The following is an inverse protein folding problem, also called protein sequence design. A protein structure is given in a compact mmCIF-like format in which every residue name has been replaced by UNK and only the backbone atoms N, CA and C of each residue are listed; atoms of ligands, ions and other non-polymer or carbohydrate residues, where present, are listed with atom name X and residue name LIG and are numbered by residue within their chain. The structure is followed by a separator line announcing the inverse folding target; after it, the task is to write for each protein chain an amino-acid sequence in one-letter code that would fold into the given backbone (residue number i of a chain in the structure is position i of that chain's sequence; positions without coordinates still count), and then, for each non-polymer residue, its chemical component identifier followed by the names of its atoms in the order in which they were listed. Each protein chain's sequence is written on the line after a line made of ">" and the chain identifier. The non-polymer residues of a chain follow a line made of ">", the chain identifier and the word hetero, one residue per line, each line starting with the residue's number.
data_IF_276921511526
#
_entry.id   IF_276921511526
#
_cell.length_a   1.000
_cell.length_b   1.000
_cell.length_c   1.000
_cell.angle_alpha   90.00
_cell.angle_beta   90.00
_cell.angle_gamma   90.00
#
_symmetry.space_group_name_H-M   'P 1'
#
loop_
_entity.id
_entity.type
_entity.pdbx_description
1 polymer ?
#
# COMPACT_ATOMS: atom_id res chain seq x y z
N UNK A 1 -5.62 11.49 -4.46
CA UNK A 1 -6.01 10.29 -4.06
C UNK A 1 -5.84 9.50 -4.96
N UNK A 2 -6.25 8.01 -5.54
CA UNK A 2 -6.18 7.76 -6.78
C UNK A 2 -5.27 6.27 -6.27
N UNK A 3 -4.16 6.01 -6.92
CA UNK A 3 -3.34 4.56 -6.86
C UNK A 3 -4.17 3.52 -6.86
N UNK A 4 -5.03 3.28 -7.80
CA UNK A 4 -6.00 2.19 -7.69
C UNK A 4 -5.23 0.90 -8.59
N UNK A 5 -4.57 0.57 -7.51
CA UNK A 5 -3.45 -0.70 -8.59
C UNK A 5 -2.89 -1.64 -7.43
N UNK A 6 -2.17 -2.42 -7.92
CA UNK A 6 -1.48 -3.88 -7.55
C UNK A 6 -0.32 -3.67 -7.85
N UNK A 7 1.06 -4.01 -6.82
CA UNK A 7 2.32 -4.29 -7.28
C UNK A 7 2.66 -5.56 -5.97
N UNK A 8 2.85 -5.85 -6.97
CA UNK A 8 4.09 -7.29 -5.70
C UNK A 8 5.35 -6.53 -6.45
N UNK A 9 6.61 -6.26 -5.54
CA UNK A 9 7.64 -5.91 -6.09
C UNK A 9 8.43 -7.54 -5.58
N UNK A 10 9.41 -7.08 -6.75
CA UNK A 10 10.12 -8.61 -7.09
C UNK A 10 11.71 -7.96 -7.72
N UNK A 11 12.45 -8.23 -6.91
CA UNK A 11 13.47 -8.10 -6.81
C UNK A 11 14.81 -9.25 -7.14
N UNK A 12 15.46 -9.11 -7.99
CA UNK A 12 16.74 -9.97 -8.68
C UNK A 12 18.41 -9.68 -7.77
N UNK A 13 18.32 -10.17 -6.76
CA UNK A 13 19.63 -10.38 -5.96
C UNK A 13 21.00 -10.98 -6.44
N UNK A 14 20.84 -12.09 -7.31
CA UNK A 14 21.22 -13.13 -7.17
C UNK A 14 22.83 -12.56 -8.29
N UNK A 15 22.91 -11.64 -8.58
CA UNK A 15 24.22 -11.59 -8.97
C UNK A 15 24.69 -10.39 -8.05
N UNK A 16 24.19 -9.56 -6.78
CA UNK A 16 25.03 -9.29 -5.69
C UNK A 16 25.54 -10.59 -4.85
N UNK A 17 24.34 -11.51 -4.76
CA UNK A 17 25.12 -12.74 -4.38
C UNK A 17 26.18 -13.42 -4.59
N UNK A 18 26.72 -13.51 -5.26
CA UNK A 18 27.33 -13.73 -6.66
C UNK A 18 28.86 -13.12 -6.41
N UNK A 19 28.76 -11.61 -6.12
CA UNK A 19 30.07 -11.03 -6.01
C UNK A 19 30.46 -11.21 -4.21
N UNK A 20 29.32 -11.42 -3.69
CA UNK A 20 30.00 -12.07 -2.33
C UNK A 20 30.01 -13.30 -1.66
N UNK A 21 29.75 -14.19 -2.85
CA UNK A 21 30.83 -15.39 -2.46
C UNK A 21 29.56 -15.44 -1.48
N UNK A 22 28.02 -15.53 -1.64
CA UNK A 22 27.06 -16.21 -1.09
C UNK A 22 26.28 -17.07 -2.21
N UNK A 23 25.92 -18.15 -1.41
CA UNK A 23 24.94 -19.04 -2.24
C UNK A 23 23.53 -19.65 -1.70
N UNK A 24 22.63 -19.31 -2.48
CA UNK A 24 21.70 -19.65 -1.64
C UNK A 24 20.91 -21.29 -1.95
N UNK A 25 21.39 -22.19 -0.81
CA UNK A 25 21.60 -23.68 -0.71
C UNK A 25 19.37 -24.11 0.12
N UNK A 26 18.83 -23.57 -0.22
CA UNK A 26 17.52 -23.36 0.47
C UNK A 26 17.19 -24.94 -0.04
N UNK A 27 16.84 -25.63 1.03
CA UNK A 27 16.31 -27.16 1.32
C UNK A 27 14.19 -27.03 0.92
N UNK A 28 13.61 -27.29 -0.36
CA UNK A 28 12.43 -27.02 -0.35
C UNK A 28 11.57 -28.11 -0.52
N UNK A 29 10.49 -28.68 -0.34
CA UNK A 29 9.68 -29.49 -0.88
C UNK A 29 9.10 -29.56 -2.49
N UNK A 30 9.31 -28.33 -2.90
CA UNK A 30 8.81 -28.19 -4.50
C UNK A 30 9.33 -26.41 -4.49
N UNK A 31 10.09 -26.34 -5.64
CA UNK A 31 10.88 -25.24 -6.12
C UNK A 31 9.84 -24.01 -5.94
N UNK A 32 8.19 -24.18 -6.88
CA UNK A 32 7.68 -22.96 -6.79
C UNK A 32 7.31 -22.75 -4.91
N UNK A 33 7.88 -23.02 -4.09
CA UNK A 33 8.26 -22.94 -2.60
C UNK A 33 9.30 -21.65 -2.59
N UNK A 34 10.06 -20.99 -4.00
CA UNK A 34 10.65 -20.28 -3.64
C UNK A 34 9.97 -19.48 -4.33
N UNK A 35 8.49 -19.35 -5.25
CA UNK A 35 8.06 -18.05 -6.03
C UNK A 35 8.70 -16.78 -5.11
N UNK A 36 9.31 -15.97 -5.76
CA UNK A 36 9.41 -14.36 -5.07
C UNK A 36 10.52 -14.87 -4.16
N UNK A 37 11.20 -15.79 -4.38
CA UNK A 37 12.55 -15.29 -3.83
C UNK A 37 13.47 -14.34 -4.44
N UNK A 38 14.19 -13.33 -4.05
CA UNK A 38 14.97 -12.62 -4.46
C UNK A 38 16.69 -13.25 -4.67
N UNK A 39 16.59 -14.35 -3.90
CA UNK A 39 18.12 -14.58 -3.58
C UNK A 39 18.39 -16.06 -4.56
N UNK A 40 17.24 -16.22 -5.57
CA UNK A 40 17.79 -17.50 -6.23
C UNK A 40 16.93 -17.42 -7.91
N UNK A 41 17.76 -17.89 -9.09
CA UNK A 41 17.24 -18.10 -10.25
C UNK A 41 16.60 -19.42 -10.74
N UNK A 42 15.71 -19.14 -11.38
CA UNK A 42 14.54 -20.16 -12.27
C UNK A 42 14.92 -20.62 -12.80
N UNK A 43 15.61 -21.83 -13.01
CA UNK A 43 15.42 -22.28 -15.06
C UNK A 43 14.68 -21.42 -15.57
N UNK A 44 14.64 -21.37 -16.84
CA UNK A 44 13.59 -20.24 -17.90
C UNK A 44 12.26 -20.69 -17.75
N UNK A 45 11.58 -22.19 -18.12
CA UNK A 45 10.85 -22.91 -17.81
C UNK A 45 10.28 -22.92 -16.59
N UNK A 46 10.30 -22.69 -15.58
CA UNK A 46 10.41 -22.26 -13.94
C UNK A 46 10.09 -21.20 -13.97
N UNK A 47 11.23 -19.73 -14.51
CA UNK A 47 10.51 -18.52 -14.14
C UNK A 47 9.09 -17.88 -15.02
N UNK A 48 9.18 -18.46 -16.04
CA UNK A 48 8.20 -18.05 -16.94
C UNK A 48 6.49 -18.72 -15.85
N UNK A 49 6.78 -19.78 -15.84
CA UNK A 49 5.17 -20.06 -14.28
C UNK A 49 5.73 -19.46 -13.45
N UNK A 50 6.48 -19.10 -12.45
CA UNK A 50 6.28 -17.94 -11.42
C UNK A 50 6.20 -16.96 -11.71
N UNK A 51 6.28 -16.44 -12.68
CA UNK A 51 5.98 -14.98 -13.39
C UNK A 51 4.63 -15.19 -13.72
N UNK A 52 3.43 -16.13 -14.25
CA UNK A 52 2.40 -16.13 -14.41
C UNK A 52 1.67 -16.09 -13.27
N UNK A 53 2.19 -17.50 -12.08
CA UNK A 53 1.33 -16.97 -10.74
C UNK A 53 1.52 -16.01 -10.13
N UNK A 54 2.61 -14.80 -10.05
CA UNK A 54 2.61 -13.99 -9.24
C UNK A 54 1.42 -12.77 -10.00
N UNK A 55 1.77 -12.73 -11.61
CA UNK A 55 0.72 -12.20 -12.33
C UNK A 55 -0.63 -12.23 -12.11
N UNK A 56 -1.16 -13.77 -11.97
CA UNK A 56 -2.67 -14.29 -11.48
C UNK A 56 -3.21 -13.36 -10.36
N UNK A 57 -2.00 -13.51 -9.33
CA UNK A 57 -2.25 -12.71 -8.01
C UNK A 57 -2.59 -11.58 -8.26
N UNK A 58 -1.87 -10.77 -8.97
CA UNK A 58 -1.92 -9.03 -8.79
C UNK A 58 -3.42 -9.00 -10.43
N UNK A 59 -3.55 -10.04 -10.82
CA UNK A 59 -4.91 -9.97 -11.56
C UNK A 59 -6.37 -10.05 -10.95
N UNK A 60 -6.20 -11.17 -10.34
CA UNK A 60 -7.32 -11.39 -9.05
C UNK A 60 -7.75 -10.28 -8.23
N UNK A 61 -6.05 -9.79 -7.54
CA UNK A 61 -6.14 -8.60 -6.25
C UNK A 61 -7.19 -7.27 -7.10
N UNK A 62 -7.02 -7.27 -8.34
CA UNK A 62 -6.85 -6.16 -9.00
C UNK A 62 -8.39 -5.67 -9.67
N UNK A 63 -9.28 -7.33 -10.06
CA UNK A 63 -10.22 -7.08 -10.48
C UNK A 63 -10.88 -7.22 -8.73
N UNK A 64 -10.84 -7.48 -8.01
CA UNK A 64 -11.21 -7.32 -6.65
C UNK A 64 -11.22 -5.80 -6.19
N UNK A 65 -10.30 -5.35 -6.23
CA UNK A 65 -10.04 -3.78 -5.73
C UNK A 65 -11.21 -2.75 -7.04
N UNK A 66 -11.17 -3.04 -8.15
CA UNK A 66 -11.96 -2.45 -9.12
C UNK A 66 -13.60 -2.69 -8.88
N UNK A 67 -13.76 -4.00 -8.06
CA UNK A 67 -15.41 -4.43 -8.02
C UNK A 67 -15.68 -3.40 -6.69
N UNK A 68 -14.43 -3.28 -5.87
CA UNK A 68 -14.99 -2.65 -4.06
C UNK A 68 -15.21 -1.36 -4.95
N UNK A 69 -14.33 -0.83 -5.91
CA UNK A 69 -14.55 0.90 -5.90
C UNK A 69 -15.56 1.20 -6.88
N UNK A 70 -16.03 -0.06 -7.79
CA UNK A 70 -17.63 0.13 -8.28
C UNK A 70 -19.04 -0.22 -7.19
N UNK A 71 -18.52 -1.09 -6.00
CA UNK A 71 -19.34 -1.13 -5.52
C UNK A 71 -19.68 0.67 -4.35
N UNK A 72 -18.32 1.28 -3.89
CA UNK A 72 -18.01 2.37 -3.38
C UNK A 72 -18.94 3.61 -4.38
N UNK A 73 -18.74 3.93 -5.97
CA UNK A 73 -18.93 4.61 -6.77
C UNK A 73 -19.53 4.66 -7.59
N UNK A 74 -21.73 5.31 -7.36
CA UNK A 74 -22.28 4.97 -8.79
C UNK A 74 -21.82 4.80 -9.73
N UNK A 75 -20.80 5.65 -10.17
CA UNK A 75 -20.70 6.37 -11.44
C UNK A 75 -19.95 5.21 -12.19
N UNK A 76 -19.32 4.75 -11.07
CA UNK A 76 -19.08 3.19 -12.18
C UNK A 76 -19.35 1.88 -12.06
N UNK A 77 -20.36 2.07 -11.90
CA UNK A 77 -20.60 0.57 -11.61
C UNK A 77 -21.52 -0.18 -12.88
N UNK A 78 -21.92 0.89 -13.78
CA UNK A 78 -22.04 0.24 -15.03
C UNK A 78 -20.73 1.06 -16.24
N UNK A 79 -19.60 1.26 -15.65
CA UNK A 79 -19.36 1.84 -16.79
C UNK A 79 -17.66 1.26 -16.56
N UNK A 80 -17.19 0.39 -17.20
CA UNK A 80 -16.14 -0.37 -16.69
C UNK A 80 -14.93 0.47 -17.66
N UNK A 81 -15.10 1.66 -18.21
CA UNK A 81 -14.01 2.00 -19.21
C UNK A 81 -13.66 3.39 -18.68
N UNK A 82 -14.54 3.71 -17.57
CA UNK A 82 -14.70 5.05 -17.07
C UNK A 82 -13.75 4.96 -15.55
N UNK A 83 -14.15 3.15 -15.10
CA UNK A 83 -13.26 2.68 -14.36
C UNK A 83 -11.81 2.44 -14.40
N UNK A 84 -11.48 2.02 -15.93
CA UNK A 84 -10.38 1.36 -16.09
C UNK A 84 -9.61 2.48 -16.55
N UNK A 85 -10.38 3.41 -16.73
CA UNK A 85 -9.32 4.85 -17.08
C UNK A 85 -8.60 6.16 -15.42
N UNK A 86 -9.62 5.70 -14.25
CA UNK A 86 -8.71 5.75 -13.41
C UNK A 86 -7.85 4.90 -12.45
N UNK A 87 -8.19 3.94 -12.68
CA UNK A 87 -7.72 2.45 -12.23
C UNK A 87 -6.33 1.68 -12.70
N UNK A 88 -5.58 3.08 -12.89
CA UNK A 88 -4.25 2.87 -13.82
C UNK A 88 -2.97 2.68 -13.08
N UNK A 89 -3.30 2.81 -11.26
CA UNK A 89 -2.17 3.15 -10.72
C UNK A 89 -1.64 4.38 -10.34
N UNK A 90 -2.28 5.56 -11.03
CA UNK A 90 -1.69 7.00 -11.26
C UNK A 90 -2.62 7.71 -9.75
N UNK A 91 -2.25 8.89 -9.32
CA UNK A 91 -2.53 9.15 -8.05
C UNK A 91 -2.87 10.85 -8.83
N UNK A 92 -4.26 10.98 -8.79
CA UNK A 92 -4.50 12.22 -8.86
C UNK A 92 -4.70 13.65 -7.73
N UNK A 93 -4.72 14.19 -7.99
CA UNK A 93 -4.77 15.75 -7.77
C UNK A 93 -6.47 16.03 -6.88
N UNK A 94 -6.77 16.70 -5.61
CA UNK A 94 -8.41 17.25 -5.36
C UNK A 94 -9.15 17.08 -6.21
N UNK A 95 -8.33 18.19 -7.06
CA UNK A 95 -9.36 18.52 -8.52
C UNK A 95 -9.57 17.41 -9.63
N UNK A 96 -8.43 16.82 -10.18
CA UNK A 96 -8.72 15.57 -10.72
C UNK A 96 -9.73 14.59 -10.45
N UNK A 97 -9.84 13.89 -8.94
CA UNK A 97 -10.66 13.72 -8.26
C UNK A 97 -11.65 13.71 -8.36
N UNK A 98 -12.16 15.16 -8.02
CA UNK A 98 -13.82 15.27 -8.14
C UNK A 98 -14.20 15.02 -9.62
N UNK A 99 -13.45 15.66 -10.94
CA UNK A 99 -13.62 15.79 -12.17
C UNK A 99 -14.11 14.38 -12.65
N UNK A 100 -13.33 13.59 -12.00
CA UNK A 100 -13.34 11.84 -12.28
C UNK A 100 -14.16 10.93 -11.59
N UNK A 101 -15.10 11.79 -10.67
CA UNK A 101 -15.31 11.19 -10.00
C UNK A 101 -15.08 9.87 -8.83
N UNK A 102 -14.09 9.99 -8.69
CA UNK A 102 -13.08 9.12 -7.50
C UNK A 102 -13.64 9.80 -6.01
N UNK A 103 -13.94 10.97 -6.24
CA UNK A 103 -14.57 11.43 -4.78
C UNK A 103 -15.77 12.99 -5.32
N UNK A 104 -16.63 12.82 -3.81
CA UNK A 104 -17.58 13.74 -4.38
C UNK A 104 -17.24 14.90 -4.50
N UNK A 105 -16.38 16.05 -3.10
CA UNK A 105 -16.26 17.02 -3.10
C UNK A 105 -14.57 17.08 -2.34
N UNK A 106 -13.83 18.51 -2.54
CA UNK A 106 -13.02 18.60 -1.91
C UNK A 106 -13.57 19.69 -0.67
N UNK A 107 -12.90 19.66 0.46
CA UNK A 107 -12.61 20.11 1.99
C UNK A 107 -11.65 20.08 2.93
N UNK A 108 -11.96 20.69 3.71
CA UNK A 108 -11.23 20.51 5.45
C UNK A 108 -11.88 19.46 6.01
N UNK A 109 -10.91 19.34 7.39
CA UNK A 109 -11.24 18.55 8.15
C UNK A 109 -12.79 18.85 8.78
N UNK A 110 -12.81 20.06 8.66
CA UNK A 110 -14.38 21.07 9.20
C UNK A 110 -15.98 20.42 8.42
N UNK A 111 -15.56 20.78 6.82
CA UNK A 111 -16.14 19.86 5.83
C UNK A 111 -16.76 18.89 6.33
N UNK A 112 -15.87 17.76 6.79
CA UNK A 112 -15.75 16.44 6.71
C UNK A 112 -16.60 16.54 7.65
N UNK A 113 -16.30 16.67 9.22
CA UNK A 113 -17.30 16.39 10.07
C UNK A 113 -18.59 16.96 10.09
N UNK A 114 -18.84 18.07 9.08
CA UNK A 114 -19.77 18.80 8.68
C UNK A 114 -20.82 17.40 8.09
N UNK A 115 -20.34 17.28 7.04
CA UNK A 115 -20.72 16.49 6.31
C UNK A 115 -21.29 14.89 6.92
N UNK A 116 -20.43 14.10 8.00
CA UNK A 116 -21.13 13.49 8.57
C UNK A 116 -21.94 13.87 9.67
N UNK A 117 -22.09 14.58 10.14
CA UNK A 117 -23.38 14.73 10.99
C UNK A 117 -24.68 14.96 10.29
N UNK A 118 -24.61 15.70 8.77
CA UNK A 118 -25.96 16.20 8.19
C UNK A 118 -26.18 15.02 7.47
N UNK A 119 -25.00 13.84 7.27
CA UNK A 119 -25.29 12.70 6.91
C UNK A 119 -26.54 11.49 7.55
N UNK A 120 -25.52 11.47 8.87
CA UNK A 120 -26.54 10.86 10.13
C UNK A 120 -27.59 11.73 10.40
N UNK A 121 -27.83 12.92 9.83
CA UNK A 121 -29.30 13.44 10.79
C UNK A 121 -28.97 13.80 12.11
N UNK A 122 -27.90 13.92 12.33
CA UNK A 122 -27.48 14.68 13.53
C UNK A 122 -27.53 16.15 14.25
N UNK A 123 -27.93 16.76 15.36
CA UNK A 123 -27.53 18.00 15.38
C UNK A 123 -26.04 18.22 15.79
N UNK A 124 -25.14 18.98 15.39
CA UNK A 124 -24.16 19.80 16.06
C UNK A 124 -23.83 19.58 17.68
N UNK A 125 -25.02 20.11 18.38
CA UNK A 125 -25.00 20.57 19.52
C UNK A 125 -25.14 18.84 20.50
N UNK A 126 -25.58 18.14 19.31
CA UNK A 126 -25.54 16.33 20.29
C UNK A 126 -24.68 15.27 19.78
N UNK A 127 -23.14 15.53 18.96
CA UNK A 127 -22.07 15.25 18.65
C UNK A 127 -21.21 15.69 19.17
N UNK A 128 -20.02 14.76 19.88
CA UNK A 128 -18.84 15.08 20.41
C UNK A 128 -17.56 14.21 19.41
N UNK A 129 -16.50 15.62 18.45
CA UNK A 129 -15.99 14.79 17.75
C UNK A 129 -14.48 14.44 18.86
N UNK A 130 -14.27 13.23 18.91
CA UNK A 130 -13.13 12.75 19.38
C UNK A 130 -11.59 12.30 18.39
N UNK A 131 -10.83 12.92 19.36
CA UNK A 131 -9.33 12.66 18.48
C UNK A 131 -8.66 11.55 19.06
N UNK A 132 -8.52 10.51 18.46
CA UNK A 132 -7.58 9.38 19.41
C UNK A 132 -6.04 9.80 19.52
N UNK A 133 -5.38 9.49 20.04
CA UNK A 133 -3.63 9.68 19.68
C UNK A 133 -3.25 8.69 20.98
N UNK A 134 -2.10 8.52 20.05
CA UNK A 134 -0.66 7.67 21.20
C UNK A 134 -1.01 8.37 22.67
N UNK A 135 -0.92 7.35 23.95
CA UNK A 135 -0.40 8.16 25.38
C UNK A 135 0.94 8.40 24.92
N UNK A 136 1.52 9.81 25.27
CA UNK A 136 3.11 9.71 25.41
C UNK A 136 3.21 8.91 26.52
N UNK A 137 4.63 8.09 26.00
CA UNK A 137 5.77 7.70 27.33
C UNK A 137 6.02 8.23 28.14
N UNK A 138 6.10 7.87 29.69
CA UNK A 138 6.88 9.26 30.49
C UNK A 138 8.03 9.26 30.06
N UNK A 139 8.98 8.01 29.81
CA UNK A 139 10.06 8.91 28.80
C UNK A 139 10.23 9.46 27.40
N UNK A 140 8.94 9.45 26.85
CA UNK A 140 9.29 10.62 25.76
C UNK A 140 9.04 12.81 26.45
N UNK A 141 8.38 12.48 27.59
CA UNK A 141 8.45 13.81 28.32
C UNK A 141 9.73 13.93 29.00
N UNK A 142 10.63 12.91 29.35
CA UNK A 142 11.48 13.05 30.65
C UNK A 142 13.16 13.08 29.65
N UNK A 143 13.38 12.78 28.64
CA UNK A 143 13.98 11.96 27.48
C UNK A 143 14.31 13.45 26.52
N UNK A 144 13.12 14.48 26.21
CA UNK A 144 12.94 15.33 25.18
C UNK A 144 12.64 14.22 23.65
N UNK A 145 11.60 14.37 23.38
CA UNK A 145 11.48 13.58 22.15
C UNK A 145 12.76 13.88 20.84
N UNK A 146 13.42 13.40 20.74
CA UNK A 146 14.12 13.32 19.59
C UNK A 146 15.56 12.43 18.89
N UNK A 147 14.66 11.17 19.17
CA UNK A 147 15.03 9.51 18.96
C UNK A 147 13.89 9.44 18.45
N UNK A 148 13.40 10.07 17.28
CA UNK A 148 12.29 9.70 16.44
C UNK A 148 12.72 8.26 15.71
N UNK A 149 11.84 7.29 15.31
CA UNK A 149 11.91 6.47 15.19
C UNK A 149 12.82 6.24 13.87
N UNK A 150 13.51 7.54 12.78
CA UNK A 150 14.23 7.22 12.13
C UNK A 150 15.82 6.94 12.03
N UNK A 151 15.85 7.06 13.72
CA UNK A 151 17.29 6.15 14.09
C UNK A 151 17.37 4.44 13.97
N UNK A 152 15.81 4.22 14.32
CA UNK A 152 15.75 2.94 14.03
C UNK A 152 15.84 2.14 13.07
N UNK A 153 15.94 2.80 11.56
CA UNK A 153 16.00 2.58 10.51
C UNK A 153 17.71 1.93 10.93
N UNK A 154 17.98 1.11 11.58
CA UNK A 154 19.62 0.56 11.63
C UNK A 154 19.51 -0.90 10.05
N UNK A 155 19.79 -0.56 8.94
CA UNK A 155 20.07 -1.11 7.65
C UNK A 155 20.56 -2.93 8.97
N UNK A 156 19.45 -3.05 9.51
CA UNK A 156 19.47 -4.79 9.99
C UNK A 156 19.13 -5.10 8.56
N UNK A 157 19.91 -6.67 8.42
CA UNK A 157 19.77 -7.54 7.60
C UNK A 157 18.59 -7.98 7.29
N UNK A 158 17.71 -8.21 8.67
CA UNK A 158 16.52 -8.94 8.95
C UNK A 158 15.45 -7.46 8.32
N UNK A 159 15.72 -6.52 8.19
CA UNK A 159 14.83 -5.20 7.50
C UNK A 159 14.70 -5.01 6.32
N UNK A 160 16.47 -5.80 5.64
CA UNK A 160 16.24 -5.63 4.15
C UNK A 160 15.52 -7.29 3.55
N UNK A 161 15.45 -8.10 4.53
CA UNK A 161 15.41 -9.00 4.03
C UNK A 161 13.79 -9.64 4.33
N UNK A 162 13.10 -8.55 4.77
CA UNK A 162 11.49 -8.36 4.92
C UNK A 162 11.24 -7.36 4.18
N UNK A 163 11.90 -6.05 3.64
CA UNK A 163 11.64 -5.92 1.89
C UNK A 163 11.34 -6.86 0.85
N UNK A 164 12.28 -7.98 0.87
CA UNK A 164 11.88 -8.63 -0.01
C UNK A 164 11.08 -10.10 0.11
N UNK A 165 10.37 -9.81 0.86
CA UNK A 165 9.13 -10.53 1.12
C UNK A 165 7.89 -10.35 0.01
N UNK A 166 7.66 -11.53 -0.89
CA UNK A 166 6.38 -11.21 -1.51
C UNK A 166 4.98 -10.20 -0.95
N UNK A 167 4.95 -9.25 -1.34
CA UNK A 167 3.26 -8.71 -0.32
C UNK A 167 2.67 -8.18 -1.64
N UNK A 168 1.57 -8.27 -2.03
CA UNK A 168 0.83 -7.43 -2.21
C UNK A 168 0.12 -6.29 -1.76
N UNK A 169 0.43 -4.57 -2.35
CA UNK A 169 0.10 -3.65 -1.55
C UNK A 169 -1.19 -2.92 -2.86
N UNK A 170 -2.29 -2.88 -1.87
CA UNK A 170 -3.58 -2.10 -2.16
C UNK A 170 -3.20 -0.59 -2.01
N UNK A 171 -2.36 0.19 -1.05
CA UNK A 171 -2.19 1.64 -0.70
C UNK A 171 -0.99 2.02 -1.51
N UNK A 172 -1.27 3.09 -1.65
CA UNK A 172 -0.48 4.45 -1.89
C UNK A 172 0.59 4.04 -1.42
N UNK A 173 2.37 3.91 -2.21
CA UNK A 173 3.50 4.09 -2.04
C UNK A 173 4.18 5.26 -1.15
N UNK A 174 3.26 6.18 -1.53
CA UNK A 174 3.99 7.79 -0.30
C UNK A 174 3.18 7.47 0.68
N UNK A 175 1.86 7.06 1.31
CA UNK A 175 1.69 6.93 2.27
C UNK A 175 2.69 6.77 3.78
N UNK A 176 2.77 5.83 3.84
CA UNK A 176 4.33 5.84 4.77
C UNK A 176 5.38 6.99 4.55
N UNK A 177 5.86 7.65 3.54
CA UNK A 177 6.46 8.82 3.86
C UNK A 177 5.84 9.71 4.12
N UNK A 178 4.69 9.89 3.40
CA UNK A 178 3.82 10.95 4.57
C UNK A 178 3.52 11.13 6.00
N UNK A 179 3.00 9.72 6.19
CA UNK A 179 2.69 9.35 7.68
C UNK A 179 3.86 9.62 8.19
N UNK A 180 5.19 9.33 7.76
CA UNK A 180 6.52 9.59 8.83
C UNK A 180 6.82 11.14 8.71
N UNK A 181 6.26 11.99 7.69
CA UNK A 181 6.62 13.14 7.59
C UNK A 181 5.30 14.20 8.74
N UNK A 182 4.44 14.21 9.45
CA UNK A 182 3.64 14.73 9.54
C UNK A 182 3.53 14.68 10.79
N UNK A 183 4.87 13.47 11.48
CA UNK A 183 4.96 13.78 13.38
C UNK A 183 6.23 14.55 13.56
#
# INVERSE_FOLDING_TARGET
>A
TGSIGVVIPHYDLTGLLEKLAVTDDSIVSNPLKLTGSPTRKFPPELAEKEKAILQGLVDDSFKEFKDIVKSGRPKFQNDDKALDAVATGQVFSAKQAVDSGLVDRTGYLEDAIDRAIALNNLSKDSVRVVKYSRPKGLLDDVLGSPLGENQRARLDLASLLDLTAPRAYYLCTWLPALAAASR
#
